data_IF_580268037953
#
_entry.id   IF_580268037953
#
_cell.length_a   1.000
_cell.length_b   1.000
_cell.length_c   1.000
_cell.angle_alpha   90.00
_cell.angle_beta   90.00
_cell.angle_gamma   90.00
#
_symmetry.space_group_name_H-M   'P 1'
#
loop_
_entity.id
_entity.type
_entity.pdbx_description
1 polymer ?
#
# COMPACT_ATOMS: atom_id res chain seq x y z
N UNK A 1 2.54 20.76 -11.61
CA UNK A 1 2.29 19.51 -13.11
C UNK A 1 1.26 18.69 -12.90
N UNK A 2 0.30 19.02 -13.41
CA UNK A 2 -0.98 17.90 -13.66
C UNK A 2 -0.70 17.03 -14.55
N UNK A 3 -0.61 15.62 -13.32
CA UNK A 3 -0.40 14.38 -14.21
C UNK A 3 -1.84 14.20 -14.80
N UNK A 4 -1.50 13.95 -16.40
CA UNK A 4 -2.71 14.27 -17.20
C UNK A 4 -3.07 12.13 -17.64
N UNK A 5 -2.44 11.33 -16.73
CA UNK A 5 -2.79 10.10 -17.16
C UNK A 5 -3.78 9.80 -15.93
N UNK A 6 -4.59 8.02 -15.74
CA UNK A 6 -5.28 7.89 -15.02
C UNK A 6 -4.95 7.55 -13.90
N UNK A 7 -3.04 7.07 -13.49
CA UNK A 7 -2.57 6.80 -12.70
C UNK A 7 -2.28 7.97 -12.03
N UNK A 8 -2.51 8.01 -10.44
CA UNK A 8 -1.91 8.76 -9.52
C UNK A 8 -0.48 8.41 -9.04
N UNK A 9 0.01 9.43 -8.90
CA UNK A 9 1.60 9.73 -8.14
C UNK A 9 1.22 10.21 -7.08
N UNK A 10 2.51 9.75 -6.12
CA UNK A 10 2.35 9.78 -4.44
C UNK A 10 2.68 11.31 -4.32
N UNK A 11 2.01 11.78 -3.40
CA UNK A 11 2.22 13.24 -2.64
C UNK A 11 3.38 12.75 -1.70
N UNK A 12 5.01 13.49 -2.01
CA UNK A 12 5.75 13.30 -0.20
C UNK A 12 5.27 13.81 0.43
N UNK A 13 4.52 14.84 0.90
CA UNK A 13 3.52 15.46 1.94
C UNK A 13 3.16 14.34 2.68
N UNK A 14 2.16 13.25 2.37
CA UNK A 14 1.78 12.41 2.66
C UNK A 14 2.61 11.55 3.34
N UNK A 15 3.43 11.22 3.37
CA UNK A 15 4.56 10.36 3.92
C UNK A 15 4.91 11.04 5.53
N UNK A 16 4.86 10.17 6.69
CA UNK A 16 5.26 10.56 7.80
C UNK A 16 6.44 9.57 8.06
N UNK A 17 7.61 10.36 8.04
CA UNK A 17 9.16 9.17 8.77
C UNK A 17 9.58 10.20 9.77
N UNK A 18 9.46 8.78 10.53
CA UNK A 18 10.46 9.37 12.47
C UNK A 18 11.92 9.24 12.08
N UNK A 19 12.40 9.43 13.35
CA UNK A 19 13.97 9.57 13.73
C UNK A 19 14.28 8.11 13.47
N UNK A 20 14.03 6.93 14.24
CA UNK A 20 13.73 5.60 14.75
C UNK A 20 13.80 4.63 13.13
N UNK A 21 13.28 5.45 11.84
CA UNK A 21 13.75 4.41 10.34
C UNK A 21 12.00 4.10 10.37
N UNK A 22 10.97 4.52 10.97
CA UNK A 22 9.78 4.35 10.63
C UNK A 22 9.26 4.98 9.76
N UNK A 23 8.49 4.76 8.57
CA UNK A 23 7.53 5.29 7.64
C UNK A 23 6.14 4.86 7.88
N UNK A 24 5.06 5.92 7.48
CA UNK A 24 3.55 5.51 7.59
C UNK A 24 2.98 6.41 6.09
N UNK A 25 2.24 5.94 5.80
CA UNK A 25 2.38 6.10 4.30
C UNK A 25 0.75 6.40 4.15
N UNK A 26 0.05 7.71 4.16
CA UNK A 26 -0.95 7.84 4.03
C UNK A 26 -1.56 7.79 2.40
N UNK A 27 -2.82 7.86 2.10
CA UNK A 27 -3.62 7.71 1.15
C UNK A 27 -2.92 8.37 -0.23
N UNK A 28 -3.06 9.15 0.13
CA UNK A 28 -2.16 10.39 -0.95
C UNK A 28 -0.61 10.41 -1.20
N UNK A 29 0.36 9.34 -0.52
CA UNK A 29 1.51 9.16 -0.40
C UNK A 29 1.49 7.62 -1.61
N UNK A 30 0.67 7.05 -1.79
CA UNK A 30 0.46 5.68 -2.41
C UNK A 30 0.34 6.57 -4.52
N UNK A 31 1.06 6.18 -4.96
CA UNK A 31 0.89 5.31 -6.62
C UNK A 31 -0.14 4.69 -6.83
N UNK A 32 -1.13 5.03 -7.33
CA UNK A 32 -2.37 4.61 -7.65
C UNK A 32 -2.73 4.55 -8.97
N UNK A 33 -2.64 2.79 -9.93
CA UNK A 33 -3.42 2.15 -11.01
C UNK A 33 -4.61 3.11 -11.27
N UNK A 34 -5.31 3.81 -12.17
CA UNK A 34 -6.27 4.63 -12.33
C UNK A 34 -6.70 5.51 -10.72
N UNK A 35 -6.04 6.02 -10.23
CA UNK A 35 -6.08 6.56 -8.90
C UNK A 35 -6.83 8.35 -9.09
N UNK A 36 -6.48 8.91 -10.90
CA UNK A 36 -6.44 9.96 -10.44
C UNK A 36 -8.63 10.39 -11.66
N UNK A 37 -8.26 8.93 -11.66
CA UNK A 37 -10.14 8.63 -12.35
C UNK A 37 -10.86 8.34 -10.89
N UNK A 38 -11.89 9.28 -10.77
CA UNK A 38 -12.61 9.47 -9.83
C UNK A 38 -14.02 8.42 -9.83
N UNK A 39 -13.75 7.50 -11.24
CA UNK A 39 -15.35 6.72 -11.59
C UNK A 39 -14.14 5.33 -10.84
N UNK A 40 -13.36 5.15 -10.73
CA UNK A 40 -12.67 4.13 -9.66
C UNK A 40 -12.04 4.05 -8.48
N UNK A 41 -11.81 5.68 -8.55
CA UNK A 41 -11.12 5.73 -6.82
C UNK A 41 -12.11 6.78 -6.15
N UNK A 42 -12.30 6.95 -5.12
CA UNK A 42 -11.94 8.12 -4.69
C UNK A 42 -11.03 8.38 -3.25
N UNK A 43 -10.10 9.51 -3.32
CA UNK A 43 -8.99 9.42 -2.41
C UNK A 43 -9.19 10.68 -1.87
N UNK A 44 -9.11 10.66 -0.20
CA UNK A 44 -9.22 11.94 0.21
C UNK A 44 -8.56 13.29 0.21
N UNK A 45 -8.54 14.58 0.14
CA UNK A 45 -7.84 15.17 -0.01
C UNK A 45 -7.02 16.11 0.68
N UNK A 46 -6.04 17.34 0.33
CA UNK A 46 -5.24 17.59 1.29
C UNK A 46 -5.79 18.24 2.63
N UNK A 47 -7.16 18.59 2.99
CA UNK A 47 -7.23 19.45 3.96
C UNK A 47 -7.91 18.04 5.06
N UNK A 48 -7.95 16.85 4.33
CA UNK A 48 -8.64 16.22 5.07
C UNK A 48 -7.37 15.45 5.82
N UNK A 49 -7.74 15.52 7.63
CA UNK A 49 -6.22 15.12 8.29
C UNK A 49 -5.90 13.65 8.00
N UNK A 50 -4.71 13.45 7.85
CA UNK A 50 -3.81 12.12 7.65
C UNK A 50 -4.78 10.63 8.21
N UNK A 51 -4.69 11.20 9.51
CA UNK A 51 -5.29 10.19 10.45
C UNK A 51 -7.06 9.66 10.17
N UNK A 52 -7.63 10.36 9.49
CA UNK A 52 -9.05 10.52 8.96
C UNK A 52 -9.05 10.21 7.40
N UNK A 53 -7.89 9.98 6.80
CA UNK A 53 -8.12 10.01 5.29
C UNK A 53 -7.53 8.70 5.11
N UNK A 54 -8.43 8.07 3.86
CA UNK A 54 -8.54 7.21 2.72
C UNK A 54 -8.47 7.26 1.28
N UNK A 55 -8.34 5.87 0.90
CA UNK A 55 -8.27 5.53 -0.85
C UNK A 55 -9.05 4.60 -0.70
N UNK A 56 -10.38 4.80 -1.11
CA UNK A 56 -11.23 3.95 -1.25
C UNK A 56 -11.48 3.54 -2.99
N UNK A 57 -11.39 2.08 -3.33
CA UNK A 57 -11.89 1.78 -4.02
C UNK A 57 -13.27 1.86 -4.62
N UNK A 58 -13.82 2.22 -5.27
CA UNK A 58 -15.16 1.82 -5.84
C UNK A 58 -15.48 1.00 -6.73
N UNK A 59 -14.54 0.69 -7.59
CA UNK A 59 -14.44 -0.54 -8.43
C UNK A 59 -12.90 -0.81 -9.64
N UNK A 60 -12.63 -1.83 -9.78
CA UNK A 60 -11.27 -1.70 -10.91
C UNK A 60 -11.33 -3.43 -10.74
N UNK A 61 -10.80 -3.85 -12.17
CA UNK A 61 -10.64 -5.42 -12.80
C UNK A 61 -9.05 -5.33 -12.22
N UNK A 62 -8.31 -4.33 -12.14
CA UNK A 62 -6.56 -4.17 -12.35
C UNK A 62 -6.25 -3.64 -11.00
N UNK A 63 -5.92 -4.28 -9.57
CA UNK A 63 -5.72 -3.29 -8.20
C UNK A 63 -3.94 -3.17 -8.52
N UNK A 64 -3.62 -2.47 -8.34
CA UNK A 64 -2.24 -1.89 -8.22
C UNK A 64 -2.45 -0.71 -7.80
N UNK A 65 -1.85 -0.85 -6.37
CA UNK A 65 -1.51 0.36 -5.41
C UNK A 65 -0.01 -0.19 -4.86
N UNK A 66 0.94 0.90 -5.00
CA UNK A 66 2.23 1.14 -4.20
C UNK A 66 2.92 1.92 -3.72
N UNK A 67 3.91 2.14 -2.83
CA UNK A 67 4.69 2.77 -1.88
C UNK A 67 6.05 2.44 -2.28
N UNK A 68 7.15 3.48 -1.84
CA UNK A 68 8.20 3.74 -0.73
C UNK A 68 8.47 4.47 0.25
N UNK A 69 9.80 4.31 0.45
CA UNK A 69 10.48 5.20 1.68
C UNK A 69 12.09 4.42 1.45
N UNK A 70 12.48 5.65 1.83
CA UNK A 70 14.00 5.66 1.68
C UNK A 70 14.81 5.97 3.19
N UNK A 71 13.79 6.64 4.09
CA UNK A 71 13.97 6.39 5.76
C UNK A 71 13.90 5.03 5.93
N UNK A 72 14.95 4.34 5.59
CA UNK A 72 15.92 3.03 6.17
C UNK A 72 17.27 3.01 6.90
N UNK A 73 17.96 1.97 6.90
CA UNK A 73 18.53 1.57 7.71
C UNK A 73 19.50 0.67 7.63
N UNK A 74 20.81 0.61 6.95
CA UNK A 74 21.19 -1.04 6.91
C UNK A 74 21.61 -1.55 7.80
N UNK A 75 21.55 -3.35 7.76
CA UNK A 75 21.75 -4.25 8.88
C UNK A 75 20.46 -4.05 9.65
N UNK A 76 18.76 -3.66 9.29
CA UNK A 76 18.17 -3.93 9.53
C UNK A 76 16.62 -4.05 9.15
N UNK A 77 15.99 -5.18 10.11
CA UNK A 77 14.91 -5.61 9.21
C UNK A 77 13.21 -4.75 9.51
N UNK A 78 12.49 -4.58 9.04
CA UNK A 78 11.54 -4.03 9.20
C UNK A 78 10.03 -4.79 8.49
N UNK A 79 9.26 -4.49 9.58
CA UNK A 79 8.10 -5.09 9.20
C UNK A 79 6.92 -4.09 8.48
N UNK A 80 5.95 -5.12 7.63
CA UNK A 80 5.70 -3.88 6.08
C UNK A 80 4.35 -4.57 6.26
N UNK A 81 3.64 -3.56 5.71
CA UNK A 81 1.96 -4.30 5.24
C UNK A 81 0.94 -3.06 4.73
N UNK A 82 -0.55 -3.10 5.38
CA UNK A 82 -1.23 -2.17 4.65
C UNK A 82 -2.27 -2.15 6.06
N UNK A 83 -2.96 -1.27 6.47
CA UNK A 83 -4.02 -0.81 7.29
C UNK A 83 -5.50 -0.76 6.22
N UNK A 84 -6.26 -1.96 6.41
CA UNK A 84 -7.36 -1.53 5.43
C UNK A 84 -8.57 -2.14 6.05
N UNK A 85 -9.83 -1.61 5.86
CA UNK A 85 -10.86 -1.68 5.99
C UNK A 85 -12.45 -2.19 4.76
N UNK A 86 -13.05 -3.35 4.74
CA UNK A 86 -13.94 -3.14 3.30
C UNK A 86 -15.17 -2.02 4.35
N UNK A 87 -16.20 -2.03 3.06
CA UNK A 87 -16.99 -1.65 2.67
C UNK A 87 -18.01 -2.54 3.49
N UNK A 88 -19.56 -2.33 3.63
CA UNK A 88 -20.53 -3.05 3.72
C UNK A 88 -21.03 -4.00 2.35
N UNK A 89 -21.03 -2.77 1.29
CA UNK A 89 -21.34 -2.81 0.20
C UNK A 89 -19.86 -3.53 -1.12
N UNK A 90 -18.93 -4.42 -0.36
CA UNK A 90 -17.78 -4.48 -1.06
C UNK A 90 -17.88 -5.65 -1.87
N UNK A 91 -17.78 -5.61 -2.84
CA UNK A 91 -17.86 -6.94 -3.79
C UNK A 91 -16.89 -7.52 -4.62
N UNK A 92 -16.78 -8.45 -5.12
CA UNK A 92 -16.10 -9.08 -6.34
C UNK A 92 -14.71 -10.13 -5.67
N UNK A 93 -14.54 -9.83 -4.02
CA UNK A 93 -13.42 -10.74 -3.55
C UNK A 93 -13.52 -12.24 -3.71
N UNK A 94 -14.46 -12.86 -3.11
CA UNK A 94 -14.92 -13.67 -2.84
C UNK A 94 -13.70 -14.73 -3.99
N UNK A 95 -13.15 -16.21 -3.69
CA UNK A 95 -11.57 -16.73 -4.19
C UNK A 95 -11.39 -15.75 -4.99
N UNK A 96 -10.84 -14.81 -4.62
CA UNK A 96 -9.29 -13.97 -4.78
C UNK A 96 -8.31 -13.84 -3.80
N UNK A 97 -7.41 -14.03 -4.20
CA UNK A 97 -6.15 -13.87 -3.49
C UNK A 97 -5.36 -12.48 -3.89
N UNK A 98 -5.37 -11.08 -2.69
CA UNK A 98 -4.68 -9.91 -2.95
C UNK A 98 -3.28 -10.44 -2.84
N UNK A 99 -2.44 -9.56 -3.07
CA UNK A 99 -0.72 -9.62 -3.26
C UNK A 99 -0.13 -8.79 -2.40
N UNK A 100 0.24 -9.06 -1.04
CA UNK A 100 0.90 -7.63 -0.43
C UNK A 100 2.39 -8.14 -0.75
N UNK A 101 3.26 -7.28 -1.69
CA UNK A 101 4.97 -7.62 -2.11
C UNK A 101 5.63 -6.50 -1.53
N UNK A 102 6.72 -6.41 -1.20
CA UNK A 102 7.93 -5.81 -0.69
C UNK A 102 9.11 -6.25 -1.44
N UNK A 103 9.67 -5.45 -0.89
CA UNK A 103 11.49 -5.59 -1.71
C UNK A 103 12.19 -4.44 -1.69
N UNK A 104 13.91 -4.49 -1.57
CA UNK A 104 14.44 -3.64 -0.98
C UNK A 104 14.95 -3.15 -2.40
N UNK A 105 15.04 -2.25 -3.01
CA UNK A 105 15.33 -1.28 -4.11
C UNK A 105 14.91 -1.70 -5.67
N UNK A 106 15.10 -0.95 -6.73
CA UNK A 106 14.01 -1.48 -7.90
C UNK A 106 14.05 -2.54 -8.38
N UNK A 107 15.54 -3.24 -8.31
CA UNK A 107 15.65 -4.34 -8.84
C UNK A 107 15.67 -5.40 -8.04
N UNK A 108 15.49 -5.60 -6.62
CA UNK A 108 15.51 -6.30 -5.75
C UNK A 108 14.34 -7.57 -5.70
N UNK A 109 14.41 -8.30 -5.42
CA UNK A 109 13.59 -9.95 -5.19
C UNK A 109 12.49 -9.39 -3.98
N UNK A 110 11.65 -9.57 -4.32
CA UNK A 110 10.35 -9.92 -4.08
C UNK A 110 9.78 -10.59 -2.62
N UNK A 111 9.75 -10.25 -1.39
CA UNK A 111 8.78 -10.83 -0.59
C UNK A 111 7.50 -10.86 -1.23
N UNK A 112 6.51 -12.03 -1.04
CA UNK A 112 4.89 -11.61 -0.89
C UNK A 112 4.41 -12.34 0.15
N UNK A 113 3.13 -11.85 0.48
CA UNK A 113 2.58 -12.84 1.33
C UNK A 113 0.55 -12.29 0.67
N UNK A 114 -0.07 -13.62 0.10
CA UNK A 114 -1.30 -13.41 -0.13
C UNK A 114 -2.30 -13.78 1.06
N UNK A 115 -3.63 -12.63 0.41
CA UNK A 115 -4.53 -12.27 1.89
C UNK A 115 -5.75 -12.28 0.48
N UNK A 116 -6.49 -13.06 1.61
CA UNK A 116 -8.33 -13.21 1.51
C UNK A 116 -9.20 -12.02 1.95
N UNK A 117 -9.87 -11.51 0.77
CA UNK A 117 -10.48 -10.14 1.61
C UNK A 117 -11.84 -10.18 1.48
N UNK A 118 -12.29 -11.33 0.63
CA UNK A 118 -13.57 -11.66 0.63
C UNK A 118 -14.31 -11.73 1.78
N UNK A 119 -13.70 -12.77 3.00
CA UNK A 119 -14.25 -13.05 4.17
C UNK A 119 -14.17 -12.07 5.50
N UNK A 120 -13.75 -11.12 4.91
CA UNK A 120 -13.14 -10.05 6.10
C UNK A 120 -14.51 -8.76 6.50
N UNK A 121 -14.70 -8.96 7.73
CA UNK A 121 -15.87 -8.25 8.32
C UNK A 121 -16.12 -6.70 7.80
N UNK A 122 -17.20 -6.45 7.54
CA UNK A 122 -17.57 -4.83 6.94
C UNK A 122 -17.05 -3.63 8.11
N UNK A 123 -16.56 -2.67 7.65
CA UNK A 123 -15.37 -1.94 8.53
C UNK A 123 -14.89 -2.33 9.70
N UNK A 124 -14.44 -3.23 10.07
CA UNK A 124 -13.12 -3.27 11.01
C UNK A 124 -12.31 -3.45 10.32
N UNK A 125 -11.51 -2.76 10.90
CA UNK A 125 -9.63 -2.13 10.49
C UNK A 125 -9.17 -3.33 10.62
N UNK A 126 -8.30 -4.05 9.73
CA UNK A 126 -7.40 -4.99 9.99
C UNK A 126 -6.30 -4.27 9.14
N UNK A 127 -5.08 -5.26 9.87
CA UNK A 127 -3.71 -5.16 8.69
C UNK A 127 -3.49 -6.34 8.05
N UNK A 128 -2.83 -5.88 6.86
CA UNK A 128 -2.94 -6.72 5.73
C UNK A 128 -1.03 -7.07 5.77
N UNK A 129 -0.53 -8.11 5.55
CA UNK A 129 -0.72 -9.68 5.75
C UNK A 129 -1.13 -9.75 7.26
N UNK A 130 -2.18 -10.66 7.86
CA UNK A 130 -2.26 -11.00 8.99
C UNK A 130 -0.94 -10.90 10.59
N UNK A 131 -0.05 -11.57 9.33
CA UNK A 131 1.34 -11.81 10.10
C UNK A 131 2.22 -11.02 8.58
N UNK A 132 2.61 -9.36 9.48
CA UNK A 132 3.30 -8.54 8.43
C UNK A 132 4.58 -8.91 7.82
N UNK A 133 4.89 -8.96 6.23
CA UNK A 133 5.99 -9.19 5.77
C UNK A 133 7.25 -8.10 6.16
N UNK A 134 8.54 -9.17 6.49
CA UNK A 134 9.96 -8.97 7.35
C UNK A 134 10.92 -8.89 5.98
N UNK A 135 11.55 -7.64 5.97
CA UNK A 135 12.04 -7.04 4.85
C UNK A 135 13.03 -6.65 5.44
N UNK A 136 14.85 -6.86 5.14
CA UNK A 136 16.00 -6.73 5.44
C UNK A 136 16.88 -5.90 4.89
N UNK A 137 17.14 -5.01 4.87
CA UNK A 137 17.81 -4.04 4.25
C UNK A 137 19.35 -4.30 4.57
N UNK A 138 19.56 -4.99 3.89
CA UNK A 138 21.16 -5.41 3.80
C UNK A 138 22.53 -4.68 4.18
N UNK A 139 23.28 -5.03 5.11
CA UNK A 139 24.62 -4.15 5.55
C UNK A 139 25.06 -3.64 3.82
N UNK A 140 25.22 -4.84 3.20
CA UNK A 140 26.16 -4.49 1.76
C UNK A 140 25.55 -3.62 0.61
N UNK A 141 24.13 -3.05 1.24
CA UNK A 141 23.01 -2.44 0.10
C UNK A 141 23.97 -1.15 -0.26
N UNK A 142 23.78 -1.53 -1.58
CA UNK A 142 24.52 -0.06 -2.05
C UNK A 142 23.51 1.17 -1.98
N UNK A 143 23.62 2.73 -1.64
CA UNK A 143 22.88 3.61 -1.02
C UNK A 143 21.64 4.08 -1.99
N UNK A 144 22.07 4.15 -3.62
CA UNK A 144 21.17 4.52 -4.35
C UNK A 144 19.94 3.04 -4.40
N UNK A 145 20.49 2.32 -3.76
CA UNK A 145 19.12 0.89 -3.60
C UNK A 145 18.51 0.74 -2.27
N UNK A 146 18.73 1.63 -1.53
CA UNK A 146 18.15 1.99 0.17
C UNK A 146 16.85 2.18 0.05
N UNK A 147 15.87 2.09 -0.46
CA UNK A 147 14.55 2.04 -0.64
C UNK A 147 13.60 0.91 -0.27
N UNK A 148 12.82 0.86 0.72
CA UNK A 148 11.95 -0.15 0.60
C UNK A 148 10.49 0.27 -0.28
N UNK A 149 10.01 -0.83 -1.50
CA UNK A 149 8.84 -0.66 -2.18
C UNK A 149 8.02 -1.72 -1.27
N UNK A 150 7.00 -1.43 -1.38
CA UNK A 150 5.89 -2.09 -0.72
C UNK A 150 4.47 -1.73 -1.80
N UNK A 151 4.02 -2.89 -1.87
CA UNK A 151 3.05 -2.74 -2.89
C UNK A 151 1.47 -3.99 -2.43
N UNK A 152 0.35 -3.42 -2.98
CA UNK A 152 -0.65 -4.52 -2.78
C UNK A 152 -1.37 -4.63 -4.53
N UNK A 153 -1.28 -5.78 -4.62
CA UNK A 153 -1.93 -6.57 -6.32
C UNK A 153 -2.85 -6.91 -6.18
N UNK A 154 -3.86 -6.94 -7.19
CA UNK A 154 -4.80 -7.85 -7.63
C UNK A 154 -5.00 -7.69 -9.00
N UNK A 155 -3.93 -8.09 -10.03
CA UNK A 155 -3.85 -7.61 -11.89
C UNK A 155 -4.08 -8.71 -12.25
N UNK A 156 -4.45 -10.25 -12.15
CA UNK A 156 -4.05 -11.83 -12.86
C UNK A 156 -5.76 -11.97 -13.14
N UNK A 157 -6.73 -11.94 -11.80
CA UNK A 157 -8.20 -12.90 -12.31
C UNK A 157 -8.86 -11.78 -13.23
N UNK A 158 -8.34 -10.42 -13.35
CA UNK A 158 -9.67 -9.58 -14.39
C UNK A 158 -10.82 -9.39 -13.87
N UNK A 159 -11.29 -9.87 -12.51
CA UNK A 159 -12.31 -9.97 -12.11
C UNK A 159 -12.76 -8.56 -11.32
N UNK A 160 -14.35 -8.05 -11.89
CA UNK A 160 -14.16 -6.68 -10.85
C UNK A 160 -14.71 -7.19 -9.59
N UNK A 161 -13.78 -5.94 -8.69
CA UNK A 161 -14.01 -6.09 -7.33
C UNK A 161 -13.87 -4.17 -6.45
N UNK A 162 -14.83 -4.20 -5.43
CA UNK A 162 -14.97 -2.43 -5.49
C UNK A 162 -14.69 -2.58 -3.71
N UNK A 163 -15.03 -1.70 -2.81
CA UNK A 163 -15.25 -1.40 -1.55
C UNK A 163 -14.12 -1.67 -0.69
N UNK A 164 -12.96 -1.81 -0.94
CA UNK A 164 -11.55 -1.73 -0.35
C UNK A 164 -11.49 0.05 0.37
N UNK A 165 -10.80 -0.10 1.19
CA UNK A 165 -10.76 1.22 1.86
C UNK A 165 -8.93 1.11 2.56
N UNK A 166 -8.07 1.80 1.87
CA UNK A 166 -6.93 1.69 2.11
C UNK A 166 -6.72 3.01 3.01
N UNK A 167 -6.28 2.46 4.69
CA UNK A 167 -6.41 3.93 5.68
C UNK A 167 -4.52 4.41 5.43
N UNK A 168 -4.04 3.70 5.68
CA UNK A 168 -2.27 3.96 5.72
C UNK A 168 -1.59 1.95 5.07
N UNK A 169 0.02 2.52 4.72
CA UNK A 169 0.59 1.82 4.73
C UNK A 169 1.86 1.93 5.83
N UNK A 170 2.59 0.82 6.39
CA UNK A 170 3.25 0.95 7.45
C UNK A 170 4.78 0.39 7.31
N UNK A 171 5.43 1.01 7.31
CA UNK A 171 7.37 0.29 7.49
C UNK A 171 7.39 0.33 8.67
N UNK A 172 8.09 -0.58 9.73
CA UNK A 172 8.36 -0.25 11.21
C UNK A 172 9.90 -1.19 11.17
N UNK A 173 10.50 -0.73 11.42
CA UNK A 173 11.82 -0.71 12.43
C UNK A 173 11.60 -1.83 13.46
N UNK A 174 11.90 -3.15 12.83
CA UNK A 174 12.53 -4.20 13.80
C UNK A 174 13.24 -3.59 15.20
N UNK A 175 13.87 -3.94 16.27
CA UNK A 175 14.81 -3.94 17.11
C UNK A 175 15.89 -2.23 16.54
#
# INVERSE_FOLDING_TARGET
MSTTGPHRVADETAIDKDTKGNARIYPRGFNITWGNDDRYWHISNSNTPKSSSVAELKQVSWLEVTCSTDNVEIGKTYKVGFNVSMKPDAFGWNGIEVYVMAKVGKSGKFMFKKVSLGDKQPNEKLTIPEEPLEITVDASTPKQLRTIHLGLYEVWTQKWKGGLKIHDAFIQKIG
#
